data_IF_889815278164
#
_entry.id   IF_889815278164
#
_cell.length_a   1.000
_cell.length_b   1.000
_cell.length_c   1.000
_cell.angle_alpha   90.00
_cell.angle_beta   90.00
_cell.angle_gamma   90.00
#
_symmetry.space_group_name_H-M   'P 1'
#
loop_
_entity.id
_entity.type
_entity.pdbx_description
1 polymer ?
#
# COMPACT_ATOMS: atom_id res chain seq x y z
N UNK A 1 11.56 -11.55 -5.07
CA UNK A 1 11.51 -11.07 -4.33
C UNK A 1 10.27 -10.66 -3.72
N UNK A 2 8.49 -10.94 -3.80
CA UNK A 2 8.10 -9.46 -3.60
C UNK A 2 7.95 -8.12 -2.16
N UNK A 3 7.85 -7.32 -1.83
CA UNK A 3 7.58 -6.41 -0.72
C UNK A 3 6.42 -5.45 -1.22
N UNK A 4 6.00 -5.35 0.13
CA UNK A 4 5.09 -4.23 -0.26
C UNK A 4 5.75 -2.77 0.86
N UNK A 5 5.86 -1.43 0.46
CA UNK A 5 6.01 -0.16 1.28
C UNK A 5 4.83 0.78 1.39
N UNK A 6 4.12 1.11 2.33
CA UNK A 6 3.51 1.54 2.56
C UNK A 6 3.65 3.11 3.65
N UNK A 7 2.82 4.39 3.28
CA UNK A 7 3.90 5.60 3.71
C UNK A 7 2.28 6.48 3.83
N UNK A 8 1.81 7.25 4.67
CA UNK A 8 1.53 8.23 4.30
C UNK A 8 1.96 9.44 3.51
N UNK A 9 1.24 10.79 3.36
CA UNK A 9 1.95 12.15 2.60
C UNK A 9 3.47 12.32 3.08
N UNK A 10 3.46 12.33 4.53
CA UNK A 10 4.89 13.20 5.23
C UNK A 10 6.15 12.27 4.81
N UNK A 11 6.10 11.28 4.45
CA UNK A 11 6.41 10.18 4.66
C UNK A 11 7.61 9.41 5.88
N UNK A 12 7.18 10.16 6.94
CA UNK A 12 8.03 9.91 8.25
C UNK A 12 6.81 8.16 9.04
N UNK A 13 6.20 8.47 8.82
CA UNK A 13 5.32 6.72 9.26
C UNK A 13 5.83 5.96 7.96
N UNK A 14 6.58 5.22 8.01
CA UNK A 14 6.97 4.48 6.31
C UNK A 14 7.04 3.08 6.89
N UNK A 15 6.09 2.12 6.50
CA UNK A 15 6.11 0.57 7.08
C UNK A 15 6.38 -0.36 5.72
N UNK A 16 7.05 -1.54 5.99
CA UNK A 16 7.08 -2.57 5.12
C UNK A 16 6.59 -4.35 5.62
N UNK A 17 6.00 -4.30 4.39
CA UNK A 17 6.12 -5.97 4.73
C UNK A 17 6.95 -6.70 4.82
N UNK A 18 6.73 -8.16 5.01
CA UNK A 18 8.24 -9.34 4.72
C UNK A 18 8.15 -9.66 3.50
N UNK A 19 9.56 -9.97 3.46
CA UNK A 19 9.45 -10.69 1.96
C UNK A 19 8.99 -11.93 1.56
N UNK A 20 8.00 -12.02 0.21
CA UNK A 20 7.62 -13.41 0.33
C UNK A 20 8.24 -13.61 -1.01
N UNK A 21 8.84 -15.02 -0.63
CA UNK A 21 9.55 -15.70 -2.14
C UNK A 21 9.24 -16.20 -2.65
N UNK A 22 9.78 -16.48 -4.26
CA UNK A 22 9.29 -17.53 -5.15
C UNK A 22 7.63 -17.78 -5.62
N UNK A 23 6.78 -16.67 -5.06
CA UNK A 23 5.84 -16.41 -6.05
C UNK A 23 5.44 -15.18 -6.67
N UNK A 24 4.18 -15.20 -7.97
CA UNK A 24 4.04 -14.08 -8.45
C UNK A 24 2.53 -13.46 -7.60
N UNK A 25 1.82 -14.21 -6.61
CA UNK A 25 0.91 -13.95 -6.07
C UNK A 25 0.79 -14.03 -4.66
N UNK A 26 1.45 -12.85 -4.03
CA UNK A 26 2.25 -13.12 -2.55
C UNK A 26 1.43 -12.80 -1.89
N UNK A 27 1.01 -13.33 -0.69
CA UNK A 27 0.22 -12.67 0.55
C UNK A 27 0.95 -12.51 1.76
N UNK A 28 0.84 -11.39 2.08
CA UNK A 28 1.93 -10.90 3.11
C UNK A 28 0.40 -10.74 4.87
N UNK A 29 -0.75 -11.00 4.10
CA UNK A 29 -1.76 -10.67 5.66
C UNK A 29 -1.02 -10.26 6.54
N UNK A 30 -0.43 -8.85 6.20
CA UNK A 30 0.43 -8.07 7.71
C UNK A 30 -0.87 -6.44 7.88
N UNK A 31 -1.39 -6.05 9.26
CA UNK A 31 -1.50 -5.06 8.96
C UNK A 31 -0.50 -4.26 9.83
N UNK A 32 -0.55 -2.64 9.20
CA UNK A 32 -0.24 -1.17 9.98
C UNK A 32 -0.89 -0.70 10.41
N UNK A 33 -0.65 0.46 11.35
CA UNK A 33 -1.46 1.11 12.26
C UNK A 33 -0.58 2.45 11.91
N UNK A 34 -1.16 3.68 11.49
CA UNK A 34 -0.87 4.77 11.16
C UNK A 34 -1.25 5.65 11.99
N UNK A 35 -0.91 6.45 12.82
CA UNK A 35 -1.10 7.95 13.32
C UNK A 35 -1.74 9.05 12.42
N UNK A 36 -2.86 9.42 12.09
CA UNK A 36 -3.44 10.06 11.04
C UNK A 36 -3.21 11.07 11.79
N UNK A 37 -2.70 12.21 11.02
CA UNK A 37 -2.35 13.66 11.74
C UNK A 37 -3.40 14.27 10.42
N UNK A 38 -4.01 15.69 11.06
CA UNK A 38 -4.63 16.46 10.07
C UNK A 38 -4.18 16.59 8.78
N UNK A 39 -4.36 16.46 7.99
CA UNK A 39 -4.18 16.66 6.54
C UNK A 39 -3.25 15.68 5.56
N UNK A 40 -2.66 14.46 6.53
CA UNK A 40 -2.83 13.23 5.77
C UNK A 40 -3.95 12.38 5.24
N UNK A 41 -3.85 12.56 3.73
CA UNK A 41 -5.43 11.76 3.29
C UNK A 41 -4.69 10.83 2.03
N UNK A 42 -3.40 10.86 2.03
CA UNK A 42 -2.56 10.06 0.63
C UNK A 42 -2.23 9.01 1.58
N UNK A 43 -2.82 8.03 1.16
CA UNK A 43 -1.90 6.29 1.41
C UNK A 43 -0.68 6.24 0.17
N UNK A 44 0.16 6.34 0.52
CA UNK A 44 1.28 5.65 -1.11
C UNK A 44 1.37 4.30 -0.86
N UNK A 45 1.13 3.40 -1.67
CA UNK A 45 1.50 1.76 -1.82
C UNK A 45 2.63 1.80 -3.06
N UNK A 46 4.09 1.36 -2.39
CA UNK A 46 5.09 1.00 -3.62
C UNK A 46 4.82 -0.86 -3.02
N UNK A 47 5.16 -1.46 -4.72
CA UNK A 47 5.05 -2.59 -4.58
C UNK A 47 6.72 -2.60 -5.06
N UNK A 48 7.66 -3.64 -4.63
CA UNK A 48 9.27 -4.22 -5.21
C UNK A 48 9.06 -5.32 -5.51
N UNK A 49 9.74 -5.67 -6.41
CA UNK A 49 10.75 -7.32 -6.62
C UNK A 49 11.93 -6.63 -6.07
N UNK A 50 12.24 -8.11 -5.14
CA UNK A 50 13.46 -7.89 -3.97
C UNK A 50 14.10 -8.65 -4.48
N UNK A 51 15.56 -8.50 -5.35
CA UNK A 51 16.89 -9.33 -5.75
C UNK A 51 17.79 -8.79 -4.79
N UNK A 52 18.54 -9.83 -5.37
CA UNK A 52 20.03 -9.47 -4.34
C UNK A 52 20.73 -8.54 -4.57
N UNK A 53 20.76 -7.70 -5.63
CA UNK A 53 21.96 -6.62 -6.01
C UNK A 53 20.64 -5.12 -6.03
N UNK A 54 19.56 -4.81 -6.89
CA UNK A 54 18.75 -4.16 -7.22
C UNK A 54 17.45 -4.62 -6.88
N UNK A 55 16.48 -3.52 -6.53
CA UNK A 55 15.25 -3.91 -6.32
C UNK A 55 14.33 -3.33 -7.08
N UNK A 56 13.58 -3.54 -7.85
CA UNK A 56 13.07 -3.41 -9.12
C UNK A 56 11.73 -3.12 -8.23
N UNK A 57 11.29 -1.21 -8.96
CA UNK A 57 9.72 -0.93 -8.27
C UNK A 57 8.64 -1.81 -9.40
N UNK A 58 8.11 -2.54 -8.92
CA UNK A 58 7.07 -3.39 -9.54
C UNK A 58 5.75 -2.26 -10.20
N UNK A 59 5.36 -1.48 -8.93
CA UNK A 59 4.09 -0.48 -9.40
C UNK A 59 3.73 0.07 -8.00
N UNK A 60 3.15 1.38 -7.88
CA UNK A 60 2.57 2.67 -7.39
C UNK A 60 1.07 3.16 -7.35
N UNK A 61 0.53 2.59 -6.12
CA UNK A 61 -0.34 3.13 -6.43
C UNK A 61 -0.76 4.38 -5.34
N UNK A 62 -1.58 5.61 -5.39
CA UNK A 62 -1.74 6.45 -4.32
C UNK A 62 -3.60 6.44 -4.29
N UNK A 63 -3.46 6.21 -3.10
CA UNK A 63 -5.28 6.43 -2.44
C UNK A 63 -5.23 7.39 -1.39
N UNK A 64 -6.32 7.96 -2.09
CA UNK A 64 -6.96 8.81 -1.49
C UNK A 64 -7.94 8.37 -0.14
N UNK A 65 -7.83 8.34 1.39
CA UNK A 65 -8.22 8.31 2.65
C UNK A 65 -9.87 8.84 2.59
N UNK A 66 -9.92 9.83 2.40
CA UNK A 66 -11.53 10.74 1.99
C UNK A 66 -12.27 9.58 2.74
N UNK A 67 -12.40 8.42 1.18
CA UNK A 67 -13.66 7.79 1.19
C UNK A 67 -13.82 7.08 2.34
N UNK A 68 -12.58 6.73 3.00
CA UNK A 68 -12.84 5.80 4.06
C UNK A 68 -12.82 6.29 5.40
N UNK A 69 -12.85 7.96 5.39
CA UNK A 69 -12.94 8.66 6.58
C UNK A 69 -14.35 8.83 6.92
N UNK A 70 -15.46 8.63 5.77
CA UNK A 70 -17.02 8.40 5.56
C UNK A 70 -17.25 7.07 5.75
N UNK A 71 -16.89 6.15 5.34
CA UNK A 71 -17.17 4.72 5.31
C UNK A 71 -16.74 4.14 6.28
N UNK A 72 -15.59 4.56 7.28
CA UNK A 72 -15.02 3.45 8.09
C UNK A 72 -14.36 2.47 7.86
N UNK A 73 -14.76 1.80 6.66
CA UNK A 73 -14.23 0.43 6.17
C UNK A 73 -14.15 0.30 4.88
N UNK A 74 -13.18 0.10 4.20
CA UNK A 74 -12.83 -0.36 2.80
C UNK A 74 -12.22 -1.72 2.39
N UNK A 75 -12.78 -2.31 2.06
CA UNK A 75 -12.34 -3.71 1.47
C UNK A 75 -12.20 -3.87 0.12
N UNK A 76 -10.86 -3.59 -0.72
CA UNK A 76 -11.12 -3.39 -2.52
C UNK A 76 -9.89 -4.37 -3.21
N UNK A 77 -10.26 -4.35 -4.47
CA UNK A 77 -8.91 -4.38 -5.52
C UNK A 77 -8.31 -3.51 -5.97
N UNK A 78 -7.55 -2.60 -5.87
CA UNK A 78 -6.68 -2.01 -6.51
C UNK A 78 -5.44 -2.18 -7.79
N UNK A 79 -5.96 -1.65 -8.93
CA UNK A 79 -5.09 -1.81 -10.42
C UNK A 79 -3.64 -1.22 -9.78
N UNK A 80 -2.34 -2.29 -9.96
CA UNK A 80 -1.17 -1.72 -9.93
C UNK A 80 -1.05 -0.83 -11.44
N UNK A 81 -0.46 0.06 -11.07
CA UNK A 81 -0.14 0.91 -12.84
C UNK A 81 1.03 0.54 -12.85
N UNK A 82 1.53 0.22 -14.30
CA UNK A 82 2.59 -0.05 -15.06
C UNK A 82 3.68 1.01 -15.22
N UNK A 83 5.03 1.70 -14.57
CA UNK A 83 5.82 2.42 -15.23
C UNK A 83 5.65 2.56 -16.53
N UNK A 84 5.56 1.86 -17.34
CA UNK A 84 6.35 1.88 -18.68
C UNK A 84 4.82 1.95 -19.96
N UNK A 85 3.55 2.05 -19.28
CA UNK A 85 2.85 2.48 -20.25
C UNK A 85 1.79 1.00 -20.85
N UNK A 86 2.11 0.19 -19.90
CA UNK A 86 1.22 -1.20 -20.13
C UNK A 86 0.02 -0.92 -19.40
N UNK A 87 -1.03 -1.79 -19.49
CA UNK A 87 -2.49 -1.63 -18.97
C UNK A 87 -2.60 -1.68 -17.96
N UNK A 88 -1.81 -2.66 -16.66
CA UNK A 88 -1.46 -2.86 -15.30
C UNK A 88 -0.48 -4.00 -15.40
N UNK A 89 0.73 -3.99 -14.05
CA UNK A 89 1.52 -4.93 -13.51
C UNK A 89 0.77 -5.42 -12.37
N UNK A 90 -0.56 -5.82 -12.26
CA UNK A 90 -0.78 -6.89 -11.28
C UNK A 90 -2.17 -5.50 -10.42
N UNK A 91 -2.58 -6.67 -9.50
CA UNK A 91 -3.59 -6.10 -8.95
C UNK A 91 -3.23 -6.23 -7.06
N UNK A 92 -3.80 -5.28 -6.13
CA UNK A 92 -3.55 -5.78 -4.75
C UNK A 92 -4.75 -5.61 -3.89
N UNK A 93 -4.77 -6.27 -2.98
CA UNK A 93 -5.74 -6.09 -2.16
C UNK A 93 -5.73 -5.71 -0.58
N UNK A 94 -6.24 -4.61 -0.41
CA UNK A 94 -6.21 -4.41 0.20
C UNK A 94 -7.67 -3.89 1.39
N UNK A 95 -7.50 -3.98 2.89
CA UNK A 95 -8.73 -3.64 3.69
C UNK A 95 -7.71 -2.52 4.92
N UNK A 96 -9.00 -1.83 5.04
CA UNK A 96 -8.46 -0.30 5.74
C UNK A 96 -10.02 -0.09 6.52
N UNK A 97 -9.46 0.45 7.90
CA UNK A 97 -10.29 0.39 8.99
C UNK A 97 -9.77 1.98 9.63
N UNK A 98 -11.03 2.84 9.74
CA UNK A 98 -10.47 4.29 10.39
C UNK A 98 -11.21 4.32 12.22
N UNK A 99 -10.40 4.76 12.89
CA UNK A 99 -10.96 4.52 14.55
C UNK A 99 -10.72 6.08 14.71
N UNK A 100 -11.99 7.20 14.59
CA UNK A 100 -11.81 8.45 15.29
C UNK A 100 -11.23 8.17 16.55
N UNK A 101 -10.41 9.38 16.87
CA UNK A 101 -10.35 9.07 18.22
C UNK A 101 -11.51 9.80 19.35
N UNK A 102 -12.55 9.00 20.07
CA UNK A 102 -12.98 9.68 20.70
C UNK A 102 -12.32 10.66 21.97
N UNK A 103 -12.75 11.61 22.29
CA UNK A 103 -12.85 12.79 22.99
C UNK A 103 -13.93 12.72 24.05
#
# INVERSE_FOLDING_TARGET
>A
MAQLQVYLDDKKQKQKTTVQKNTKNPQWNQSFVFNHLTGQHILHVDVYDKDIFINDKIGSIEIDLHDLYDEGHIDQWYNLPSRHGSSSNGEIHLVFDYQPLKF
#
